data_IF_586768838067
#
_entry.id   IF_586768838067
#
_cell.length_a   1.000
_cell.length_b   1.000
_cell.length_c   1.000
_cell.angle_alpha   90.00
_cell.angle_beta   90.00
_cell.angle_gamma   90.00
#
_symmetry.space_group_name_H-M   'P 1'
#
loop_
_entity.id
_entity.type
_entity.pdbx_description
1 polymer ?
#
# COMPACT_ATOMS: atom_id res chain seq x y z
N UNK A 1 -1.63 -3.90 19.39
CA UNK A 1 -2.44 -3.93 18.07
C UNK A 1 -2.48 -4.97 17.58
N UNK A 2 -3.93 -5.50 17.03
CA UNK A 2 -4.47 -6.77 17.10
C UNK A 2 -4.22 -7.05 15.56
N UNK A 3 -4.64 -6.36 14.49
CA UNK A 3 -4.89 -6.40 13.35
C UNK A 3 -4.04 -5.27 12.22
N UNK A 4 -2.88 -6.46 12.14
CA UNK A 4 -1.57 -5.39 11.20
C UNK A 4 -2.14 -5.74 9.49
N UNK A 5 -3.29 -6.13 8.90
CA UNK A 5 -4.03 -5.64 7.91
C UNK A 5 -4.73 -5.00 7.95
N UNK A 6 -5.39 -4.94 8.52
CA UNK A 6 -6.74 -3.50 9.04
C UNK A 6 -5.76 -2.09 8.76
N UNK A 7 -4.81 -2.09 9.97
CA UNK A 7 -3.98 -1.21 9.78
C UNK A 7 -3.07 -0.89 8.33
N UNK A 8 -2.93 -1.95 7.27
CA UNK A 8 -2.14 -1.30 5.84
C UNK A 8 -3.37 -0.83 5.39
N UNK A 9 -4.89 -1.24 5.27
CA UNK A 9 -6.11 -1.04 4.22
C UNK A 9 -6.26 0.37 4.58
N UNK A 10 -5.99 0.90 6.05
CA UNK A 10 -6.30 2.18 6.70
C UNK A 10 -5.31 3.06 5.94
N UNK A 11 -4.20 2.81 6.24
CA UNK A 11 -3.42 3.47 5.72
C UNK A 11 -3.48 4.02 4.11
N UNK A 12 -3.43 2.95 3.17
CA UNK A 12 -4.17 3.02 1.95
C UNK A 12 -5.14 4.24 1.72
N UNK A 13 -6.48 3.99 2.29
CA UNK A 13 -7.39 4.94 2.53
C UNK A 13 -7.06 5.92 2.71
N UNK A 14 -6.45 6.43 3.74
CA UNK A 14 -6.15 7.98 4.28
C UNK A 14 -5.42 8.36 3.68
N UNK A 15 -3.91 7.60 2.64
CA UNK A 15 -3.37 8.50 2.03
C UNK A 15 -3.78 9.04 0.23
N UNK A 16 -4.76 7.69 -0.07
CA UNK A 16 -5.71 8.16 -1.21
C UNK A 16 -6.58 9.39 -0.87
N UNK A 17 -7.36 9.18 0.20
CA UNK A 17 -8.06 10.30 0.57
C UNK A 17 -7.18 11.79 0.97
N UNK A 18 -5.56 11.88 0.98
CA UNK A 18 -4.76 12.86 1.27
C UNK A 18 -4.25 13.10 -0.20
N UNK A 19 -4.73 12.52 -0.91
CA UNK A 19 -4.06 12.98 -2.67
C UNK A 19 -2.30 12.72 -2.86
N UNK A 20 -2.35 11.41 -1.72
CA UNK A 20 -0.75 11.49 -2.28
C UNK A 20 -0.39 9.96 -3.39
N UNK A 21 0.47 10.10 -3.84
CA UNK A 21 1.09 9.29 -4.86
C UNK A 21 1.17 7.96 -4.31
N UNK A 22 2.03 7.08 -3.51
CA UNK A 22 2.19 6.68 -2.34
C UNK A 22 2.53 6.29 -1.00
N UNK A 23 2.29 5.02 -0.55
CA UNK A 23 2.35 4.77 1.06
C UNK A 23 2.84 3.80 1.35
N UNK A 24 3.37 3.77 2.34
CA UNK A 24 4.65 2.84 2.76
C UNK A 24 3.73 1.65 3.64
N UNK A 25 4.25 0.17 3.72
CA UNK A 25 3.87 -0.80 4.81
C UNK A 25 5.12 -1.16 5.44
N UNK A 26 4.88 -2.16 6.79
CA UNK A 26 6.37 -2.82 6.39
C UNK A 26 5.95 -4.31 5.26
N UNK A 27 7.48 -4.83 5.38
CA UNK A 27 6.79 -6.14 4.26
C UNK A 27 6.49 -6.73 5.08
N UNK A 28 5.47 -8.12 4.40
CA UNK A 28 4.65 -9.28 4.89
C UNK A 28 4.49 -9.65 3.78
N UNK A 29 4.47 -11.41 4.12
CA UNK A 29 3.97 -11.98 2.71
C UNK A 29 2.13 -12.07 2.24
N UNK A 30 1.61 -12.11 3.86
CA UNK A 30 0.47 -11.76 3.64
C UNK A 30 0.18 -10.60 3.24
N UNK A 31 0.70 -9.11 3.49
CA UNK A 31 0.11 -8.22 2.86
C UNK A 31 0.49 -8.49 1.38
N UNK A 32 1.89 -8.70 1.01
CA UNK A 32 2.16 -9.08 -1.03
C UNK A 32 0.81 -9.66 -1.53
N UNK A 33 0.67 -10.63 -0.41
CA UNK A 33 -0.62 -11.66 -1.48
C UNK A 33 -1.65 -10.25 -1.33
N UNK A 34 -2.36 -9.83 -0.49
CA UNK A 34 -3.40 -8.81 -0.77
C UNK A 34 -3.71 -7.72 -2.02
N UNK A 35 -2.16 -7.32 -1.58
CA UNK A 35 -1.51 -6.07 -2.55
C UNK A 35 -1.72 -7.06 -4.13
N UNK A 36 -1.61 -8.09 -4.14
CA UNK A 36 -1.50 -9.03 -5.94
C UNK A 36 -2.42 -8.72 -6.02
N UNK A 37 -3.74 -8.85 -5.48
CA UNK A 37 -5.01 -9.03 -4.94
C UNK A 37 -5.54 -7.48 -5.85
N UNK A 38 -5.26 -7.05 -5.00
CA UNK A 38 -5.54 -5.20 -4.90
C UNK A 38 -4.98 -4.56 -6.59
N UNK A 39 -3.78 -5.18 -6.67
CA UNK A 39 -2.94 -4.80 -8.24
C UNK A 39 -3.86 -5.44 -9.17
N UNK A 40 -4.28 -6.65 -9.57
CA UNK A 40 -4.88 -7.61 -10.50
C UNK A 40 -5.94 -6.93 -10.62
N UNK A 41 -6.96 -6.41 -9.48
CA UNK A 41 -8.02 -5.72 -9.80
C UNK A 41 -8.15 -4.59 -10.19
N UNK A 42 -7.13 -4.16 -10.45
CA UNK A 42 -6.71 -2.39 -10.65
C UNK A 42 -6.75 -1.44 -9.56
N UNK A 43 -7.03 -1.58 -8.59
CA UNK A 43 -7.29 -0.98 -7.62
C UNK A 43 -6.14 -0.03 -7.16
N UNK A 44 -5.38 -0.87 -7.16
CA UNK A 44 -3.94 0.07 -7.02
C UNK A 44 -3.11 0.18 -8.35
N UNK A 45 -1.98 0.89 -8.40
CA UNK A 45 -1.10 1.06 -9.89
C UNK A 45 0.17 -0.11 -9.65
N UNK A 46 0.48 -0.68 -8.27
CA UNK A 46 1.30 -1.67 -7.90
C UNK A 46 1.85 -1.18 -7.14
N UNK A 47 2.72 -1.74 -6.56
CA UNK A 47 3.64 -1.79 -4.69
C UNK A 47 4.79 -2.47 -5.76
N UNK A 48 6.15 -2.16 -4.67
CA UNK A 48 7.42 -2.41 -5.18
C UNK A 48 8.00 -3.01 -3.18
N UNK A 49 8.82 -3.85 -3.33
CA UNK A 49 9.67 -3.94 -1.65
C UNK A 49 10.74 -2.90 -1.97
N UNK A 50 11.13 -2.18 -0.94
CA UNK A 50 12.01 -1.25 -0.49
C UNK A 50 12.66 -1.77 0.91
N UNK A 51 14.01 -0.91 0.66
CA UNK A 51 14.60 -1.31 2.24
C UNK A 51 15.18 0.46 2.72
N UNK A 52 14.60 0.71 4.02
CA UNK A 52 14.54 1.43 4.86
C UNK A 52 16.25 1.65 5.00
N UNK A 53 16.45 3.08 5.29
CA UNK A 53 17.92 3.46 5.63
C UNK A 53 18.15 2.59 6.81
N UNK A 54 17.52 2.39 7.50
CA UNK A 54 17.68 0.97 8.88
C UNK A 54 17.62 0.02 8.53
N UNK A 55 17.74 -0.74 7.03
CA UNK A 55 17.62 -2.10 6.69
C UNK A 55 16.37 -2.66 6.44
N UNK A 56 15.12 -1.86 7.14
CA UNK A 56 14.24 -2.60 7.37
C UNK A 56 13.16 -2.94 5.64
N UNK A 57 12.69 -3.84 5.72
CA UNK A 57 12.22 -4.43 3.88
C UNK A 57 10.49 -3.54 4.42
N UNK A 58 10.05 -2.73 3.93
CA UNK A 58 8.86 -1.60 3.60
C UNK A 58 7.97 -2.47 1.99
N UNK A 59 7.31 -2.40 2.01
CA UNK A 59 6.08 -2.33 0.24
C UNK A 59 5.80 -0.78 0.39
N UNK A 60 6.34 -0.21 -0.74
CA UNK A 60 5.49 0.74 -0.84
C UNK A 60 5.05 0.54 -2.26
N UNK A 61 3.50 1.29 -2.08
CA UNK A 61 2.10 1.23 -2.64
C UNK A 61 1.76 2.22 -3.56
N UNK A 62 1.97 1.86 -4.69
CA UNK A 62 1.62 3.37 -5.70
C UNK A 62 0.10 3.43 -6.07
N UNK A 63 -0.62 4.49 -5.33
CA UNK A 63 -1.81 4.53 -5.51
C UNK A 63 -2.45 4.88 -6.62
N UNK A 64 -3.91 5.11 -7.61
CA UNK A 64 -4.49 4.93 -8.57
C UNK A 64 -5.26 6.08 -8.43
N UNK A 65 -5.64 6.72 -9.23
CA UNK A 65 -6.23 7.66 -9.04
C UNK A 65 -7.29 7.72 -10.78
N UNK A 66 -8.87 8.22 -10.60
CA UNK A 66 -9.87 8.38 -11.62
C UNK A 66 -10.02 9.74 -11.55
N UNK A 67 -9.76 10.60 -12.59
CA UNK A 67 -9.98 11.56 -12.60
C UNK A 67 -10.49 12.54 -11.50
N UNK A 68 -9.44 13.00 -10.72
CA UNK A 68 -9.45 13.29 -9.60
C UNK A 68 -10.60 13.01 -8.15
N UNK A 69 -10.78 12.11 -8.09
CA UNK A 69 -11.60 11.41 -7.45
C UNK A 69 -10.69 10.03 -6.86
N UNK A 70 -10.70 10.18 -5.84
CA UNK A 70 -9.83 8.57 -5.09
C UNK A 70 -10.65 7.31 -5.96
#
# INVERSE_FOLDING_TARGET
MNDPLGDMLTRIRNAQMRGKSTVRTPASKLRAWVLDVLKNEGYIRGYEEVTTTEGHKELEIGLKYHDGTP
#
